data_IF_145593451054
#
_entry.id   IF_145593451054
#
_cell.length_a   1.000
_cell.length_b   1.000
_cell.length_c   1.000
_cell.angle_alpha   90.00
_cell.angle_beta   90.00
_cell.angle_gamma   90.00
#
_symmetry.space_group_name_H-M   'P 1'
#
loop_
_entity.id
_entity.type
_entity.pdbx_description
1 polymer ?
#
# COMPACT_ATOMS: atom_id res chain seq x y z
N UNK A 1 -26.49 5.91 10.53
CA UNK A 1 -24.60 5.58 10.75
C UNK A 1 -24.35 6.44 10.03
N UNK A 2 -23.68 7.34 10.18
CA UNK A 2 -23.16 8.22 8.99
C UNK A 2 -21.30 7.69 9.28
N UNK A 3 -21.20 7.39 8.03
CA UNK A 3 -19.80 6.43 8.23
C UNK A 3 -19.21 7.77 8.21
N UNK A 4 -18.07 7.62 8.86
CA UNK A 4 -17.10 8.80 9.53
C UNK A 4 -15.83 8.60 8.49
N UNK A 5 -16.06 9.72 7.19
CA UNK A 5 -15.36 9.87 5.96
C UNK A 5 -13.67 10.15 6.53
N UNK A 6 -13.41 11.02 7.72
CA UNK A 6 -12.68 11.36 8.42
C UNK A 6 -11.43 10.24 8.45
N UNK A 7 -11.96 9.22 9.42
CA UNK A 7 -10.98 8.04 9.41
C UNK A 7 -10.38 6.99 7.97
N UNK A 8 -11.10 7.30 7.51
CA UNK A 8 -11.19 6.69 6.12
C UNK A 8 -10.27 7.33 5.38
N UNK A 9 -10.38 8.62 5.06
CA UNK A 9 -8.96 9.51 4.85
C UNK A 9 -7.56 9.38 5.31
N UNK A 10 -7.85 9.43 6.60
CA UNK A 10 -6.72 8.60 7.98
C UNK A 10 -6.17 7.76 7.48
N UNK A 11 -6.80 6.25 7.22
CA UNK A 11 -6.42 5.75 7.09
C UNK A 11 -5.69 5.38 5.77
N UNK A 12 -6.32 5.93 4.67
CA UNK A 12 -5.42 6.11 3.21
C UNK A 12 -3.74 6.77 3.55
N UNK A 13 -4.38 8.03 4.17
CA UNK A 13 -2.70 8.67 4.72
C UNK A 13 -1.81 7.72 5.23
N UNK A 14 -2.19 7.41 5.79
CA UNK A 14 -1.41 6.16 6.99
C UNK A 14 -0.74 5.29 5.95
N UNK A 15 -1.43 4.53 5.18
CA UNK A 15 -1.08 3.40 4.55
C UNK A 15 -0.02 4.18 3.39
N UNK A 16 -0.53 5.10 2.69
CA UNK A 16 0.72 5.82 1.92
C UNK A 16 1.88 6.34 2.48
N UNK A 17 2.05 6.49 3.61
CA UNK A 17 3.23 6.89 4.49
C UNK A 17 4.18 5.67 4.34
N UNK A 18 3.30 4.60 4.96
CA UNK A 18 3.54 3.29 4.63
C UNK A 18 4.47 2.97 3.47
N UNK A 19 3.76 3.43 2.31
CA UNK A 19 4.41 2.91 1.08
C UNK A 19 5.45 3.74 0.80
N UNK A 20 5.46 4.79 1.17
CA UNK A 20 6.78 5.90 1.03
C UNK A 20 8.07 5.28 1.75
N UNK A 21 7.86 4.51 3.20
CA UNK A 21 8.86 4.18 3.75
C UNK A 21 8.82 2.84 3.41
N UNK A 22 8.71 2.14 3.11
CA UNK A 22 8.85 0.69 2.13
C UNK A 22 9.25 1.19 0.69
N UNK A 23 9.26 1.86 0.08
CA UNK A 23 9.56 2.43 -1.42
C UNK A 23 11.48 2.47 -1.12
N UNK A 24 11.73 3.24 0.35
CA UNK A 24 13.17 3.42 0.70
C UNK A 24 13.76 2.19 0.94
N UNK A 25 12.70 1.21 1.95
CA UNK A 25 13.27 0.31 2.33
C UNK A 25 13.57 -1.11 0.85
N UNK A 26 12.56 -0.58 0.32
CA UNK A 26 12.98 -1.68 -1.44
C UNK A 26 14.33 -0.80 -2.01
N UNK A 27 13.98 0.35 -2.32
CA UNK A 27 15.50 0.83 -2.94
C UNK A 27 16.69 -0.02 -1.90
N UNK A 28 16.61 0.22 -0.70
CA UNK A 28 18.07 -0.07 -0.16
C UNK A 28 18.05 -1.78 -0.07
N UNK A 29 17.07 -2.14 0.03
CA UNK A 29 16.98 -3.85 -0.10
C UNK A 29 17.40 -4.21 -1.47
N UNK A 30 17.35 -3.80 -3.17
CA UNK A 30 17.57 -4.25 -4.32
C UNK A 30 18.64 -3.69 -4.28
N UNK A 31 19.20 -2.62 -3.90
CA UNK A 31 20.45 -1.66 -4.36
C UNK A 31 21.73 -1.67 -3.14
N UNK A 32 21.50 -1.65 -2.29
CA UNK A 32 22.49 -1.75 -1.37
C UNK A 32 22.97 -3.08 -0.37
N UNK A 33 22.13 -4.42 -0.29
CA UNK A 33 22.61 -5.40 -0.15
C UNK A 33 23.06 -6.39 -1.37
N UNK A 34 23.24 -6.00 -2.91
CA UNK A 34 23.79 -6.25 -3.52
C UNK A 34 24.97 -6.96 -3.43
N UNK A 35 25.28 -8.25 -3.38
CA UNK A 35 26.95 -8.81 -2.80
C UNK A 35 27.28 -9.85 -4.61
N UNK A 36 28.49 -8.91 -4.98
CA UNK A 36 28.85 -9.65 -6.26
C UNK A 36 29.56 -11.03 -5.62
N UNK A 37 29.31 -12.17 -6.75
CA UNK A 37 29.87 -13.07 -6.68
C UNK A 37 31.32 -13.04 -6.17
N UNK A 38 32.06 -13.98 -5.25
CA UNK A 38 33.38 -13.68 -4.51
C UNK A 38 33.53 -13.01 -3.55
N UNK A 39 32.59 -11.68 -3.66
CA UNK A 39 32.80 -10.30 -2.81
C UNK A 39 33.71 -11.14 -1.23
N UNK A 40 32.92 -12.36 -0.62
CA UNK A 40 33.40 -12.82 0.59
C UNK A 40 34.54 -13.74 0.58
N UNK A 41 35.11 -13.70 -0.79
CA UNK A 41 36.79 -14.69 -1.01
C UNK A 41 36.19 -15.54 -1.46
N UNK A 42 37.68 -15.94 -2.04
CA UNK A 42 37.53 -17.13 -3.32
C UNK A 42 38.06 -18.02 -2.80
N UNK A 43 37.61 -19.67 -2.90
CA UNK A 43 38.41 -21.14 -3.14
C UNK A 43 38.36 -21.77 -1.84
N UNK A 44 37.21 -21.65 -1.19
CA UNK A 44 36.76 -22.19 0.00
C UNK A 44 35.54 -22.76 0.02
N UNK A 45 35.08 -23.97 0.27
CA UNK A 45 33.77 -25.13 0.42
C UNK A 45 32.29 -24.23 0.75
N UNK A 46 32.86 -23.07 1.58
CA UNK A 46 31.27 -22.81 2.02
C UNK A 46 30.76 -21.52 0.72
N UNK A 47 31.60 -21.28 -0.33
CA UNK A 47 31.59 -19.78 -1.12
C UNK A 47 30.25 -20.12 -1.34
N UNK A 48 30.30 -21.40 -2.30
CA UNK A 48 28.55 -20.90 -2.83
C UNK A 48 27.55 -21.28 -2.34
N UNK A 49 27.94 -21.94 -1.08
CA UNK A 49 26.67 -21.74 0.18
C UNK A 49 26.10 -20.61 0.49
N UNK A 50 27.25 -19.74 0.93
CA UNK A 50 27.09 -18.62 1.36
C UNK A 50 26.34 -17.39 0.42
N UNK A 51 27.21 -17.79 -1.13
CA UNK A 51 26.67 -17.18 -2.66
C UNK A 51 24.96 -17.22 -2.61
N UNK A 52 25.08 -18.30 -2.02
CA UNK A 52 23.45 -19.18 -2.47
C UNK A 52 22.24 -18.41 -1.67
N UNK A 53 22.88 -18.67 -0.24
CA UNK A 53 22.45 -18.46 0.86
C UNK A 53 21.48 -16.81 1.09
N UNK A 54 22.43 -16.06 0.42
CA UNK A 54 22.60 -14.15 0.74
C UNK A 54 22.34 -13.89 -0.84
N UNK A 55 21.70 -14.74 -1.71
CA UNK A 55 20.95 -14.67 -2.94
C UNK A 55 19.24 -14.87 -2.72
N UNK A 56 19.17 -15.85 -1.83
CA UNK A 56 18.20 -16.76 -0.87
C UNK A 56 17.26 -15.60 -0.38
N UNK A 57 18.26 -15.16 0.59
CA UNK A 57 17.60 -14.31 1.69
C UNK A 57 16.85 -13.25 0.86
N UNK A 58 18.01 -12.25 0.03
CA UNK A 58 17.55 -10.96 -0.95
C UNK A 58 16.25 -11.23 -1.52
N UNK A 59 15.88 -12.06 -2.23
CA UNK A 59 15.11 -12.72 -3.07
C UNK A 59 13.84 -12.91 -1.99
N UNK A 60 13.50 -13.43 -1.11
CA UNK A 60 12.81 -13.31 0.01
C UNK A 60 12.03 -12.10 0.76
N UNK A 61 13.30 -10.97 0.69
CA UNK A 61 12.91 -9.35 1.36
C UNK A 61 12.28 -9.01 -0.03
N UNK A 62 12.68 -9.17 -1.12
CA UNK A 62 11.99 -8.52 -2.40
C UNK A 62 10.29 -9.40 -2.90
N UNK A 63 10.20 -10.22 -2.22
CA UNK A 63 9.22 -10.49 -2.45
C UNK A 63 7.98 -10.46 -1.38
N UNK A 64 8.57 -10.58 -0.23
CA UNK A 64 7.81 -9.73 1.19
C UNK A 64 7.12 -7.94 0.95
N UNK A 65 8.41 -7.44 0.14
CA UNK A 65 8.04 -6.30 0.04
C UNK A 65 6.96 -6.31 -0.96
N UNK A 66 6.97 -6.78 -2.19
CA UNK A 66 6.02 -6.88 -3.40
C UNK A 66 4.31 -7.17 -2.68
N UNK A 67 4.29 -8.46 -1.74
CA UNK A 67 3.27 -8.43 -0.91
C UNK A 67 2.65 -7.35 -0.48
N UNK A 68 3.49 -6.65 0.27
CA UNK A 68 3.06 -5.45 1.04
C UNK A 68 2.80 -3.79 0.13
N UNK A 69 3.54 -3.99 -1.25
CA UNK A 69 2.95 -2.88 -1.90
C UNK A 69 1.80 -3.23 -2.73
N UNK A 70 1.43 -4.73 -2.87
CA UNK A 70 0.11 -4.48 -3.50
C UNK A 70 -1.32 -4.89 -2.41
N UNK A 71 -1.10 -5.19 -1.25
CA UNK A 71 -1.77 -4.92 -0.06
C UNK A 71 -2.06 -3.44 0.37
N UNK A 72 -1.10 -2.65 -0.20
CA UNK A 72 -1.35 -1.43 0.25
C UNK A 72 -2.02 -0.61 -1.57
N UNK A 73 -1.97 -0.84 -2.29
CA UNK A 73 -2.75 -0.75 -3.38
C UNK A 73 -3.94 -0.96 -3.56
N UNK A 74 -4.10 -2.29 -3.33
CA UNK A 74 -5.38 -3.00 -3.47
C UNK A 74 -6.21 -1.94 -1.73
N UNK A 75 -5.73 -2.17 -0.91
CA UNK A 75 -6.63 -0.89 0.50
C UNK A 75 -6.89 0.58 0.26
N UNK A 76 -5.75 0.94 -0.19
CA UNK A 76 -5.99 2.51 -0.84
C UNK A 76 -6.83 2.09 -1.94
N UNK A 77 -6.83 1.21 -3.42
CA UNK A 77 -7.91 1.62 -4.31
C UNK A 77 -9.74 0.99 -3.52
N UNK A 78 -9.19 -0.09 -2.69
CA UNK A 78 -10.93 -0.04 -1.76
C UNK A 78 -11.61 0.85 -1.22
N UNK A 79 -10.53 1.40 -0.71
CA UNK A 79 -11.04 2.96 0.65
C UNK A 79 -11.56 4.36 -0.76
N UNK A 80 -10.59 4.49 -1.80
CA UNK A 80 -11.21 5.14 -2.83
C UNK A 80 -12.56 4.86 -2.92
N UNK A 81 -12.74 4.14 -3.19
CA UNK A 81 -14.07 3.33 -3.89
C UNK A 81 -15.43 3.76 -2.71
N UNK A 82 -14.18 3.48 -1.81
CA UNK A 82 -15.69 3.28 -0.72
C UNK A 82 -16.24 4.42 -0.04
N UNK A 83 -15.26 5.58 0.20
CA UNK A 83 -14.99 6.72 0.07
C UNK A 83 -16.27 7.57 -0.83
N UNK A 84 -15.60 6.99 -2.37
CA UNK A 84 -16.63 7.95 -3.17
C UNK A 84 -17.73 7.34 -2.95
N UNK A 85 -18.12 5.75 -3.00
CA UNK A 85 -19.66 5.54 -2.97
C UNK A 85 -20.43 6.27 -1.60
N UNK A 86 -19.92 6.67 -0.61
CA UNK A 86 -20.75 7.47 0.20
C UNK A 86 -20.72 8.72 0.32
N UNK A 87 -20.02 9.75 -0.56
CA UNK A 87 -19.53 10.87 -0.99
C UNK A 87 -20.94 11.06 -1.60
N UNK A 88 -21.56 9.97 -2.74
CA UNK A 88 -22.20 10.01 -3.98
C UNK A 88 -23.58 9.56 -3.34
N UNK A 89 -23.62 8.69 -2.38
CA UNK A 89 -24.92 8.38 -1.59
C UNK A 89 -25.14 9.58 -0.54
N UNK A 90 -24.77 10.34 0.05
CA UNK A 90 -24.38 11.58 0.57
C UNK A 90 -25.23 13.04 -0.11
N UNK A 91 -24.70 13.08 -0.92
CA UNK A 91 -24.98 13.55 -2.36
C UNK A 91 -26.69 13.66 -2.93
N UNK A 92 -26.90 12.29 -2.97
CA UNK A 92 -28.18 11.96 -3.21
C UNK A 92 -29.44 12.03 -2.60
N UNK A 93 -28.79 11.79 -1.32
CA UNK A 93 -29.30 12.13 0.07
C UNK A 93 -30.00 13.53 0.31
N UNK A 94 -28.86 15.07 0.00
CA UNK A 94 -28.91 15.71 0.36
C UNK A 94 -30.27 16.57 -0.85
N UNK A 95 -29.43 16.02 -1.72
CA UNK A 95 -30.42 17.20 -3.27
C UNK A 95 -31.35 16.44 -3.60
N UNK A 96 -31.89 14.79 -2.98
CA UNK A 96 -32.68 14.61 -2.91
C UNK A 96 -34.06 14.36 -2.49
N UNK A 97 -33.68 14.86 -0.89
CA UNK A 97 -34.36 15.61 0.30
C UNK A 97 -34.75 17.60 -0.14
N UNK A 98 -34.28 17.61 -1.07
CA UNK A 98 -34.24 19.29 -1.42
C UNK A 98 -35.55 19.71 -2.09
N UNK A 99 -35.71 18.31 -3.70
CA UNK A 99 -36.61 18.02 -4.45
C UNK A 99 -38.09 17.78 -3.93
N UNK A 100 -38.08 17.31 -2.59
CA UNK A 100 -39.28 17.25 -2.13
C UNK A 100 -39.87 18.26 -1.21
N UNK A 101 -39.37 19.99 -0.87
CA UNK A 101 -39.46 20.39 0.01
C UNK A 101 -40.63 21.79 -0.72
N UNK A 102 -40.37 21.76 -2.47
CA UNK A 102 -40.68 22.94 -2.81
C UNK A 102 -42.42 22.82 -3.51
N UNK A 103 -42.98 21.93 -2.61
CA UNK A 103 -44.73 21.80 -3.33
C UNK A 103 -45.78 21.54 -2.07
N UNK A 104 -45.69 22.82 -1.27
CA UNK A 104 -47.02 22.82 -0.71
C UNK A 104 -47.18 24.00 0.24
N UNK A 105 -47.39 25.23 -0.72
CA UNK A 105 -47.88 26.67 -0.54
C UNK A 105 -49.40 26.87 -0.78
N UNK A 106 -49.99 26.89 -0.07
CA UNK A 106 -51.63 27.07 0.27
C UNK A 106 -51.63 28.21 -0.34
#
# INVERSE_FOLDING_TARGET
>A
MRVDLSELEETVRKLSRVTSAMGDSVTKSQYNTFLPKNALGKGFSEQTDIDSAHTEMKSHIEEVIKVLHELIDDFGTKTKKAHGKYQNAEYDAKHGMDGGRSGSGN
#
